data_IF_479240939224
#
_entry.id   IF_479240939224
#
_cell.length_a   1.000
_cell.length_b   1.000
_cell.length_c   1.000
_cell.angle_alpha   90.00
_cell.angle_beta   90.00
_cell.angle_gamma   90.00
#
_symmetry.space_group_name_H-M   'P 1'
#
loop_
_entity.id
_entity.type
_entity.pdbx_description
1 polymer ?
#
# COMPACT_ATOMS: atom_id res chain seq x y z
N UNK A 1 -10.95 -26.14 -9.05
CA UNK A 1 -11.55 -25.65 -7.64
C UNK A 1 -10.45 -24.35 -6.91
N UNK A 2 -11.63 -22.80 -6.63
CA UNK A 2 -10.66 -21.94 -6.47
C UNK A 2 -10.47 -21.89 -4.80
N UNK A 3 -9.27 -21.60 -4.48
CA UNK A 3 -8.40 -21.43 -3.19
C UNK A 3 -8.91 -20.45 -3.09
N UNK A 4 -9.77 -20.52 -2.14
CA UNK A 4 -10.38 -19.45 -0.97
C UNK A 4 -10.00 -18.85 -0.19
N UNK A 5 -8.73 -19.35 0.61
CA UNK A 5 -8.13 -18.47 1.88
C UNK A 5 -6.47 -18.84 1.55
N UNK A 6 -6.00 -17.41 2.38
CA UNK A 6 -4.73 -18.01 2.21
C UNK A 6 -4.23 -19.21 3.34
N UNK A 7 -3.36 -20.28 2.36
CA UNK A 7 -2.55 -21.05 3.09
C UNK A 7 -1.93 -20.86 4.29
N UNK A 8 -1.07 -19.74 4.37
CA UNK A 8 -1.01 -19.62 5.61
C UNK A 8 -1.68 -20.24 7.13
N UNK A 9 -2.86 -19.56 6.79
CA UNK A 9 -3.13 -19.40 8.18
C UNK A 9 -3.98 -20.89 9.03
N UNK A 10 -4.61 -21.55 7.42
CA UNK A 10 -4.87 -23.26 8.33
C UNK A 10 -3.26 -24.45 8.11
N UNK A 11 -2.03 -24.24 7.61
CA UNK A 11 -1.11 -24.96 8.21
C UNK A 11 -1.06 -24.39 9.39
N UNK A 12 -1.37 -23.68 10.18
CA UNK A 12 -1.00 -23.44 11.88
C UNK A 12 -2.01 -23.96 12.79
N UNK A 13 -3.35 -24.40 11.95
CA UNK A 13 -4.71 -24.72 12.94
C UNK A 13 -5.30 -25.83 12.45
N UNK A 14 -5.87 -26.29 13.13
CA UNK A 14 -7.38 -27.12 12.81
C UNK A 14 -8.11 -26.40 11.91
N UNK A 15 -8.50 -26.91 10.83
CA UNK A 15 -10.10 -26.27 10.33
C UNK A 15 -11.23 -26.13 11.13
N UNK A 16 -11.75 -27.37 11.18
CA UNK A 16 -12.72 -26.88 12.74
C UNK A 16 -12.58 -26.04 13.63
N UNK A 17 -11.43 -25.66 14.40
CA UNK A 17 -11.35 -24.89 15.07
C UNK A 17 -11.62 -23.53 14.52
N UNK A 18 -11.01 -23.23 13.59
CA UNK A 18 -11.13 -21.72 12.25
C UNK A 18 -12.86 -21.59 11.93
N UNK A 19 -13.54 -22.69 11.66
CA UNK A 19 -14.59 -23.06 11.03
C UNK A 19 -15.87 -22.44 12.35
N UNK A 20 -15.32 -22.75 13.41
CA UNK A 20 -16.05 -22.30 14.76
C UNK A 20 -16.12 -20.57 15.14
N UNK A 21 -14.45 -20.37 15.74
CA UNK A 21 -14.38 -19.17 15.49
C UNK A 21 -14.81 -17.92 14.47
N UNK A 22 -14.85 -18.49 12.99
CA UNK A 22 -15.15 -17.80 12.02
C UNK A 22 -16.59 -17.55 12.56
N UNK A 23 -17.55 -18.46 12.29
CA UNK A 23 -18.97 -18.78 12.86
C UNK A 23 -19.60 -17.68 13.75
N UNK A 24 -19.04 -17.98 14.81
CA UNK A 24 -18.95 -16.84 16.03
C UNK A 24 -18.70 -15.32 15.78
N UNK A 25 -17.82 -15.04 15.17
CA UNK A 25 -18.14 -14.25 14.69
C UNK A 25 -18.95 -13.39 13.97
N UNK A 26 -19.05 -14.29 12.96
CA UNK A 26 -20.20 -14.68 11.28
C UNK A 26 -21.75 -13.87 12.24
N UNK A 27 -21.73 -14.72 13.30
CA UNK A 27 -22.95 -14.05 14.37
C UNK A 27 -23.58 -12.51 14.45
N UNK A 28 -22.34 -11.99 14.98
CA UNK A 28 -22.61 -10.44 15.05
C UNK A 28 -22.51 -9.66 14.06
N UNK A 29 -21.98 -10.17 12.63
CA UNK A 29 -22.07 -9.40 11.80
C UNK A 29 -22.93 -9.68 10.68
N UNK A 30 -23.91 -10.55 11.38
CA UNK A 30 -24.67 -10.76 9.99
C UNK A 30 -26.19 -10.20 10.53
N UNK A 31 -25.70 -9.35 11.12
CA UNK A 31 -27.32 -8.32 11.81
C UNK A 31 -27.22 -7.09 11.20
N UNK A 32 -25.86 -6.53 10.84
CA UNK A 32 -25.31 -5.43 10.24
C UNK A 32 -25.80 -5.20 8.72
N UNK A 33 -26.51 -4.11 8.24
CA UNK A 33 -26.38 -3.49 7.10
C UNK A 33 -24.80 -3.95 5.99
N UNK A 34 -25.40 -4.72 5.05
CA UNK A 34 -24.25 -5.09 3.84
C UNK A 34 -23.06 -4.11 3.90
N UNK A 35 -23.73 -2.83 3.45
CA UNK A 35 -22.70 -1.77 3.20
C UNK A 35 -21.49 -1.16 4.57
N UNK A 36 -22.53 -1.77 5.92
CA UNK A 36 -21.62 -1.45 6.81
C UNK A 36 -20.83 -2.57 6.66
N UNK A 37 -21.31 -4.07 6.69
CA UNK A 37 -20.50 -5.20 6.66
C UNK A 37 -18.94 -5.04 5.42
N UNK A 38 -19.24 -4.25 4.32
CA UNK A 38 -18.38 -4.20 3.62
C UNK A 38 -17.42 -3.37 3.85
N UNK A 39 -17.74 -1.74 4.58
CA UNK A 39 -16.91 -0.80 5.13
C UNK A 39 -16.26 -1.29 5.94
N UNK A 40 -16.73 -2.31 6.97
CA UNK A 40 -15.89 -2.26 8.06
C UNK A 40 -14.87 -3.44 7.88
N UNK A 41 -14.76 -4.16 6.86
CA UNK A 41 -13.90 -4.92 6.00
C UNK A 41 -12.52 -3.61 5.84
N UNK A 42 -13.06 -3.60 4.76
CA UNK A 42 -12.32 -2.36 4.27
C UNK A 42 -11.44 -1.88 5.69
N UNK A 43 -12.05 -1.38 6.41
CA UNK A 43 -11.25 -0.68 7.55
C UNK A 43 -10.24 -1.94 8.39
N UNK A 44 -10.48 -3.17 8.20
CA UNK A 44 -9.76 -3.78 8.51
C UNK A 44 -8.45 -3.93 7.48
N UNK A 45 -8.73 -4.36 6.48
CA UNK A 45 -7.50 -4.39 5.74
C UNK A 45 -7.06 -3.59 5.73
N UNK A 46 -7.21 -2.14 5.14
CA UNK A 46 -6.50 -1.03 5.13
C UNK A 46 -5.63 -1.07 6.30
N UNK A 47 -5.49 -1.86 7.59
CA UNK A 47 -4.14 -1.54 8.49
C UNK A 47 -3.11 -3.08 8.14
N UNK A 48 -3.45 -3.51 7.24
CA UNK A 48 -2.29 -4.65 6.76
C UNK A 48 -1.29 -3.46 6.13
N UNK A 49 0.53 -3.69 6.23
CA UNK A 49 0.88 -3.14 5.68
C UNK A 49 1.27 -2.73 4.21
N UNK A 50 0.82 -4.25 3.60
CA UNK A 50 0.84 -4.93 2.59
C UNK A 50 -0.72 -3.94 0.96
N UNK A 51 -1.57 -3.37 1.87
CA UNK A 51 -2.63 -2.83 1.74
C UNK A 51 -2.63 -1.84 0.60
N UNK A 52 -2.88 -1.77 -0.35
CA UNK A 52 -3.20 -0.85 -1.59
C UNK A 52 -1.44 -0.95 -2.35
N UNK A 53 -0.74 -2.08 -1.52
CA UNK A 53 0.32 -1.33 -2.11
C UNK A 53 0.95 -2.85 -3.54
N UNK A 54 1.41 -2.54 -4.38
CA UNK A 54 1.79 -3.73 -5.64
C UNK A 54 2.87 -3.63 -5.20
N UNK A 55 3.67 -4.58 -5.38
CA UNK A 55 4.94 -5.23 -5.25
C UNK A 55 5.46 -5.58 -6.88
N UNK A 56 6.91 -5.01 -7.21
CA UNK A 56 7.51 -5.72 -8.12
C UNK A 56 8.75 -5.82 -8.32
N UNK A 57 9.35 -6.83 -9.07
CA UNK A 57 11.19 -7.32 -9.14
C UNK A 57 11.89 -6.01 -9.74
N UNK A 58 12.54 -5.18 -9.18
CA UNK A 58 13.12 -4.18 -10.01
C UNK A 58 14.83 -4.58 -9.70
N UNK A 59 15.52 -3.88 -10.89
CA UNK A 59 16.85 -4.08 -10.42
C UNK A 59 17.25 -2.28 -10.06
N UNK A 60 18.25 -2.37 -9.28
CA UNK A 60 19.28 -1.14 -8.88
C UNK A 60 19.40 -0.94 -10.17
N UNK A 61 20.53 0.79 -10.23
CA UNK A 61 21.63 0.99 -11.24
C UNK A 61 22.86 -0.26 -10.82
N UNK A 62 23.01 -0.28 -9.86
CA UNK A 62 23.97 -1.53 -9.82
C UNK A 62 23.98 -3.12 -9.99
N UNK A 63 22.72 -3.24 -10.76
CA UNK A 63 22.11 -5.01 -10.89
C UNK A 63 21.88 -5.81 -9.93
N UNK A 64 22.14 -4.83 -8.74
CA UNK A 64 21.26 -6.00 -7.37
C UNK A 64 19.02 -5.93 -7.29
N UNK A 65 18.69 -7.02 -6.89
CA UNK A 65 17.90 -7.41 -7.02
C UNK A 65 17.10 -6.74 -6.07
N UNK A 66 16.29 -5.92 -6.25
CA UNK A 66 15.16 -5.13 -4.99
C UNK A 66 13.66 -5.45 -5.29
N UNK A 67 12.76 -5.03 -4.32
CA UNK A 67 11.40 -5.00 -4.62
C UNK A 67 10.96 -3.19 -4.32
N UNK A 68 10.41 -3.07 -5.74
CA UNK A 68 9.56 -1.71 -6.01
C UNK A 68 7.99 -1.86 -5.37
N UNK A 69 7.80 -1.05 -4.58
CA UNK A 69 6.71 -0.97 -3.78
C UNK A 69 5.64 0.23 -4.14
N UNK A 70 4.73 0.08 -5.08
CA UNK A 70 3.86 1.17 -5.34
C UNK A 70 2.74 1.18 -4.44
N UNK A 71 1.95 2.48 -3.75
CA UNK A 71 0.99 2.39 -3.11
C UNK A 71 0.23 3.87 -2.96
N UNK A 72 -0.59 3.83 -2.41
CA UNK A 72 -1.10 4.92 -1.97
C UNK A 72 -0.32 6.61 -1.41
N UNK A 73 0.61 6.08 -0.62
CA UNK A 73 1.27 6.89 0.62
C UNK A 73 2.63 7.16 -0.38
N UNK A 74 3.12 6.29 -1.82
CA UNK A 74 4.41 6.87 -2.16
C UNK A 74 4.93 5.35 -2.82
N UNK A 75 6.66 5.94 -3.52
CA UNK A 75 6.95 4.37 -3.51
C UNK A 75 8.08 4.20 -2.51
N UNK A 76 8.15 3.10 -2.29
CA UNK A 76 9.73 2.66 -1.42
C UNK A 76 9.87 1.20 -2.02
N UNK A 77 11.20 1.20 -1.93
CA UNK A 77 12.14 0.13 -1.93
C UNK A 77 12.21 -0.64 -1.17
N UNK A 78 12.45 -2.14 -1.36
CA UNK A 78 12.63 -2.86 -0.26
C UNK A 78 14.07 -3.87 -0.92
N UNK A 79 15.00 -3.94 -0.15
CA UNK A 79 16.01 -5.01 -0.83
C UNK A 79 15.89 -6.22 -0.25
N UNK A 80 16.07 -6.65 -1.56
CA UNK A 80 15.62 -8.25 -1.73
C UNK A 80 16.73 -9.13 -0.89
N UNK A 81 16.73 -9.26 0.48
CA UNK A 81 17.97 -10.06 1.23
C UNK A 81 17.13 -11.27 2.01
N UNK A 82 17.99 -12.24 1.68
CA UNK A 82 17.14 -13.99 2.09
C UNK A 82 16.72 -14.05 3.48
N UNK A 83 16.48 -12.89 4.08
CA UNK A 83 17.02 -13.08 5.99
C UNK A 83 15.63 -11.74 6.36
N UNK A 84 15.70 -10.60 5.28
CA UNK A 84 14.98 -9.24 5.45
C UNK A 84 13.44 -9.42 5.40
N UNK A 85 12.96 -9.49 6.14
CA UNK A 85 11.15 -9.24 6.09
C UNK A 85 11.25 -7.42 5.11
N UNK A 86 10.14 -7.63 4.18
CA UNK A 86 9.72 -6.60 3.22
C UNK A 86 9.24 -5.69 4.66
N UNK A 87 9.37 -5.30 5.73
CA UNK A 87 8.65 -4.50 6.59
C UNK A 87 9.16 -3.24 6.12
N UNK A 88 10.87 -2.81 6.54
CA UNK A 88 11.39 -2.22 6.82
C UNK A 88 11.81 -1.69 5.22
N UNK A 89 11.76 -0.61 4.44
CA UNK A 89 12.14 0.22 3.30
C UNK A 89 13.08 0.58 3.12
N UNK A 90 14.29 0.23 2.69
CA UNK A 90 15.50 0.78 2.36
C UNK A 90 15.87 1.83 2.18
N UNK A 91 14.43 2.50 0.76
CA UNK A 91 14.29 4.22 0.28
C UNK A 91 12.74 4.40 0.49
N UNK A 92 12.13 5.36 0.73
CA UNK A 92 10.93 5.70 0.63
C UNK A 92 10.61 6.84 0.36
N UNK A 93 9.85 7.23 -1.02
CA UNK A 93 9.74 8.30 -1.64
C UNK A 93 8.18 8.98 -1.57
N UNK A 94 7.46 9.56 -0.14
CA UNK A 94 6.30 9.64 -0.24
C UNK A 94 5.91 10.47 -1.78
N UNK A 95 5.01 10.46 -1.96
CA UNK A 95 3.94 10.93 -3.19
C UNK A 95 4.52 13.06 -3.25
N UNK A 96 4.45 13.79 -2.42
CA UNK A 96 4.40 14.87 -1.72
C UNK A 96 6.30 15.10 -2.44
N UNK A 97 7.16 14.24 -2.78
CA UNK A 97 8.42 14.46 -2.77
C UNK A 97 8.70 14.05 -4.15
N UNK A 98 7.84 13.32 -4.91
CA UNK A 98 7.86 13.25 -6.43
C UNK A 98 7.26 13.97 -7.14
N UNK A 99 8.07 14.95 -8.46
CA UNK A 99 7.63 15.87 -9.30
C UNK A 99 7.06 14.71 -10.40
N UNK A 100 7.62 14.05 -11.26
CA UNK A 100 7.04 12.85 -12.34
C UNK A 100 7.60 11.73 -12.02
N UNK A 101 7.00 11.48 -13.12
CA UNK A 101 7.79 9.62 -13.07
C UNK A 101 7.69 9.09 -14.81
N UNK A 102 8.57 8.77 -15.04
CA UNK A 102 8.92 7.68 -16.58
C UNK A 102 9.21 6.42 -16.55
N UNK A 103 8.89 5.78 -17.48
CA UNK A 103 9.22 4.72 -17.65
C UNK A 103 9.17 4.19 -19.39
N UNK A 104 10.64 3.75 -19.59
CA UNK A 104 11.81 3.54 -20.88
C UNK A 104 12.40 2.65 -21.33
N UNK A 105 12.47 2.14 -21.96
CA UNK A 105 13.24 1.21 -22.47
C UNK A 105 13.70 -0.03 -20.84
N UNK A 106 12.78 -0.52 -20.22
CA UNK A 106 12.94 -1.31 -18.53
C UNK A 106 13.27 -0.59 -17.70
N UNK A 107 13.74 1.19 -17.83
CA UNK A 107 14.33 2.15 -16.91
C UNK A 107 12.92 3.09 -16.37
N UNK A 108 12.61 2.69 -15.16
CA UNK A 108 11.59 3.24 -14.51
C UNK A 108 12.54 4.34 -13.92
N UNK A 109 12.40 5.67 -13.86
CA UNK A 109 12.98 6.82 -13.49
C UNK A 109 11.83 7.88 -12.47
N UNK A 110 12.37 8.66 -11.61
CA UNK A 110 11.58 9.56 -10.80
C UNK A 110 11.86 10.66 -10.19
N UNK A 111 11.22 11.60 -10.95
CA UNK A 111 12.18 12.94 -10.59
C UNK A 111 11.84 13.34 -8.99
N UNK A 112 12.83 14.03 -8.55
CA UNK A 112 12.49 14.06 -6.81
C UNK A 112 12.59 15.15 -6.78
N UNK A 113 11.50 16.04 -6.24
CA UNK A 113 11.60 17.81 -6.21
C UNK A 113 12.27 18.18 -4.64
N UNK A 114 13.22 18.82 -5.08
CA UNK A 114 14.36 18.96 -3.45
C UNK A 114 13.60 19.78 -2.47
N UNK A 115 13.59 19.42 -1.50
CA UNK A 115 13.34 20.00 -0.44
C UNK A 115 13.46 21.58 -0.19
N UNK A 116 12.52 22.50 -0.61
CA UNK A 116 13.25 24.15 -0.09
C UNK A 116 13.61 24.20 1.18
N UNK A 117 14.45 24.17 1.47
CA UNK A 117 15.02 24.91 3.43
C UNK A 117 14.15 25.77 3.58
N UNK A 118 13.09 25.35 4.01
CA UNK A 118 12.50 26.34 4.56
C UNK A 118 12.74 26.10 6.25
N UNK A 119 13.58 26.83 7.30
CA UNK A 119 14.25 27.13 8.27
C UNK A 119 12.89 27.40 8.98
N UNK A 120 11.87 26.21 9.41
CA UNK A 120 11.56 26.42 10.53
C UNK A 120 11.01 24.95 10.97
N UNK A 121 11.71 24.91 12.21
CA UNK A 121 11.26 24.21 12.94
C UNK A 121 9.92 23.83 13.77
N UNK A 122 9.01 22.80 13.95
CA UNK A 122 8.19 22.94 14.68
C UNK A 122 6.92 21.91 13.49
N UNK A 123 5.94 20.92 14.38
CA UNK A 123 4.83 19.72 14.38
C UNK A 123 5.23 18.94 13.07
N UNK A 124 5.77 18.05 13.39
CA UNK A 124 5.05 16.38 13.27
C UNK A 124 3.67 16.25 13.71
N UNK A 125 2.85 16.74 13.00
CA UNK A 125 1.35 16.05 13.20
C UNK A 125 0.70 15.88 12.37
N UNK A 126 0.15 14.24 11.93
CA UNK A 126 -0.43 14.02 11.03
C UNK A 126 -1.08 14.56 10.08
N UNK A 127 -0.47 14.63 9.07
CA UNK A 127 -1.32 15.08 7.43
C UNK A 127 -2.65 14.27 7.65
N UNK A 128 -3.23 14.17 7.91
CA UNK A 128 -4.67 13.45 7.03
C UNK A 128 -4.83 14.16 6.24
N UNK A 129 -4.83 13.53 4.98
CA UNK A 129 -4.76 14.11 4.10
C UNK A 129 -6.10 14.00 3.32
N UNK A 130 -6.46 15.62 3.51
CA UNK A 130 -7.94 15.89 2.91
C UNK A 130 -7.94 16.31 1.79
N UNK A 131 -7.91 14.81 1.08
CA UNK A 131 -8.08 14.85 -0.77
C UNK A 131 -9.25 15.54 -1.11
N UNK A 132 -9.05 17.24 -1.10
CA UNK A 132 -10.68 17.51 -1.45
C UNK A 132 -11.26 16.94 -2.81
N UNK A 133 -12.24 16.60 -2.88
CA UNK A 133 -12.93 15.63 -4.14
C UNK A 133 -12.74 16.78 -5.44
N UNK A 134 -12.77 18.25 -5.25
CA UNK A 134 -12.30 18.89 -6.67
C UNK A 134 -11.18 18.95 -7.06
N UNK A 135 -9.82 18.33 -6.36
CA UNK A 135 -8.27 18.11 -6.92
C UNK A 135 -8.41 16.40 -7.29
N UNK A 136 -9.22 15.61 -6.99
CA UNK A 136 -9.21 14.13 -7.80
C UNK A 136 -10.02 14.34 -9.03
N UNK A 137 -11.31 15.77 -9.26
CA UNK A 137 -11.85 16.19 -9.99
C UNK A 137 -11.04 16.34 -11.49
N UNK A 138 -10.21 17.58 -10.73
CA UNK A 138 -9.53 18.03 -11.74
C UNK A 138 -8.23 17.17 -12.41
N UNK A 139 -7.74 16.20 -11.83
CA UNK A 139 -6.44 15.09 -12.46
C UNK A 139 -7.59 14.17 -13.18
N UNK A 140 -8.41 14.42 -12.98
CA UNK A 140 -9.23 13.25 -14.08
C UNK A 140 -9.60 13.67 -15.24
N UNK A 141 -10.03 15.19 -15.34
CA UNK A 141 -9.88 15.70 -16.58
C UNK A 141 -8.60 16.40 -17.34
N UNK A 142 -7.58 16.46 -16.56
CA UNK A 142 -6.50 16.85 -17.25
C UNK A 142 -5.96 16.11 -18.47
N UNK A 143 -5.57 17.02 -19.23
CA UNK A 143 -5.48 16.46 -20.75
C UNK A 143 -4.49 15.51 -20.97
N UNK A 144 -3.34 15.71 -19.61
CA UNK A 144 -2.07 14.50 -19.80
C UNK A 144 -2.63 13.21 -19.70
N UNK A 145 -3.89 13.03 -19.03
CA UNK A 145 -4.80 11.48 -18.35
C UNK A 145 -5.16 11.26 -19.18
N UNK A 146 -5.74 11.80 -20.72
CA UNK A 146 -6.18 11.09 -21.81
C UNK A 146 -5.08 10.45 -22.59
#
# INVERSE_FOLDING_TARGET
MPLSHPPYILLKTDQSDVEKKVFEKFRYYRRLPVGTGMISFIKLAEKSESYGYRMYEALNENNDKCILSIGYKGIYIYRRSRHQNLITPYLAYPWRVIDNLYYRDKMFSIEIREPKKTESSENVVDDVILINDRQLSEAFSHPTTQ
#
